data_IF_339324368067
#
_entry.id   IF_339324368067
#
_cell.length_a   1.000
_cell.length_b   1.000
_cell.length_c   1.000
_cell.angle_alpha   90.00
_cell.angle_beta   90.00
_cell.angle_gamma   90.00
#
_symmetry.space_group_name_H-M   'P 1'
#
loop_
_entity.id
_entity.type
_entity.pdbx_description
1 polymer ?
#
# COMPACT_ATOMS: atom_id res chain seq x y z
N UNK A 1 3.67 -26.02 9.94
CA UNK A 1 2.72 -24.81 9.98
C UNK A 1 3.56 -23.71 10.69
N UNK A 2 3.59 -22.68 9.98
CA UNK A 2 4.17 -22.08 11.27
C UNK A 2 3.13 -20.81 11.35
N UNK A 3 2.91 -21.02 12.55
CA UNK A 3 1.68 -19.97 12.87
C UNK A 3 2.97 -18.22 12.98
N UNK A 4 2.37 -17.10 12.21
CA UNK A 4 3.19 -16.08 12.30
C UNK A 4 2.37 -15.36 12.95
N UNK A 5 2.40 -15.73 14.14
CA UNK A 5 1.77 -14.47 15.40
C UNK A 5 2.20 -13.19 14.79
N UNK A 6 1.09 -12.46 14.53
CA UNK A 6 1.57 -10.93 14.30
C UNK A 6 1.91 -10.34 15.75
N UNK A 7 3.07 -9.60 15.82
CA UNK A 7 3.62 -8.98 17.16
C UNK A 7 2.77 -8.08 17.54
N UNK A 8 2.19 -8.31 18.93
CA UNK A 8 1.08 -7.71 19.81
C UNK A 8 2.01 -6.26 19.87
N UNK A 9 1.20 -5.28 19.22
CA UNK A 9 2.12 -4.00 18.74
C UNK A 9 1.34 -3.60 20.08
N UNK A 10 2.36 -2.31 20.28
CA UNK A 10 2.60 -1.39 21.73
C UNK A 10 1.45 -0.84 21.96
N UNK A 11 0.51 -0.43 22.60
CA UNK A 11 -0.59 0.60 22.93
C UNK A 11 -0.54 1.43 21.88
N UNK A 12 -2.02 2.13 21.22
CA UNK A 12 -1.92 2.64 20.32
C UNK A 12 -1.91 4.26 21.16
N UNK A 13 -1.44 5.25 20.23
CA UNK A 13 -1.04 6.80 20.80
C UNK A 13 -2.75 7.46 20.79
N UNK A 14 -3.21 7.70 21.56
CA UNK A 14 -4.28 8.95 21.58
C UNK A 14 -4.96 9.06 20.54
N UNK A 15 -4.15 9.67 19.59
CA UNK A 15 -4.42 10.07 18.36
C UNK A 15 -4.12 8.62 17.26
N UNK A 16 -3.79 7.77 17.45
CA UNK A 16 -3.98 6.81 16.57
C UNK A 16 -4.94 5.90 16.91
N UNK A 17 -5.42 5.69 18.07
CA UNK A 17 -7.38 5.41 18.77
C UNK A 17 -8.16 6.46 17.98
N UNK A 18 -8.36 7.46 18.01
CA UNK A 18 -9.39 8.10 17.43
C UNK A 18 -9.71 7.60 15.86
N UNK A 19 -8.03 7.79 15.23
CA UNK A 19 -8.01 7.16 13.60
C UNK A 19 -8.64 5.92 13.57
N UNK A 20 -7.86 4.97 14.36
CA UNK A 20 -8.47 3.39 14.72
C UNK A 20 -10.33 3.47 14.33
N UNK A 21 -10.74 4.05 15.54
CA UNK A 21 -12.16 4.58 15.82
C UNK A 21 -13.39 5.03 14.23
N UNK A 22 -12.17 5.37 13.67
CA UNK A 22 -12.43 6.04 12.23
C UNK A 22 -12.71 5.32 11.34
N UNK A 23 -11.90 4.41 11.19
CA UNK A 23 -11.11 2.93 10.16
C UNK A 23 -12.13 2.01 10.50
N UNK A 24 -11.93 1.67 11.89
CA UNK A 24 -12.76 0.20 12.06
C UNK A 24 -14.38 0.21 11.59
N UNK A 25 -15.57 0.94 11.36
CA UNK A 25 -16.58 0.82 10.61
C UNK A 25 -16.37 0.01 9.14
N UNK A 26 -15.03 0.26 8.64
CA UNK A 26 -15.26 0.13 7.45
C UNK A 26 -13.71 -0.79 7.16
N UNK A 27 -12.96 -1.27 7.94
CA UNK A 27 -11.67 -2.09 7.82
C UNK A 27 -11.76 -3.11 9.09
N UNK A 28 -12.59 -3.00 10.06
CA UNK A 28 -12.25 -4.06 11.27
C UNK A 28 -11.10 -3.69 11.62
N UNK A 29 -10.69 -5.18 12.42
CA UNK A 29 -9.20 -5.41 13.21
C UNK A 29 -8.20 -4.36 12.40
N UNK A 30 -8.17 -4.76 10.90
CA UNK A 30 -6.98 -4.24 10.13
C UNK A 30 -7.20 -2.59 9.72
N UNK A 31 -8.02 -1.67 10.74
CA UNK A 31 -7.75 -0.88 11.23
C UNK A 31 -6.54 0.01 11.74
N UNK A 32 -6.07 -1.51 12.79
CA UNK A 32 -4.72 -0.91 13.59
C UNK A 32 -3.67 -1.26 12.58
N UNK A 33 -3.60 -2.10 12.11
CA UNK A 33 -2.77 -1.84 10.92
C UNK A 33 -2.42 -0.77 10.28
N UNK A 34 -3.18 -0.24 10.00
CA UNK A 34 -3.54 0.88 8.96
C UNK A 34 -3.11 2.10 9.92
N UNK A 35 -3.99 2.00 10.76
CA UNK A 35 -3.24 3.44 11.65
C UNK A 35 -1.89 3.32 12.20
N UNK A 36 -1.17 2.29 11.83
CA UNK A 36 0.10 1.95 12.98
C UNK A 36 1.38 2.73 11.97
N UNK A 37 0.67 2.24 10.40
CA UNK A 37 1.42 2.51 8.83
C UNK A 37 1.06 3.88 8.26
N UNK A 38 -0.15 5.01 9.35
CA UNK A 38 -0.39 6.39 8.70
C UNK A 38 1.20 6.81 9.81
N UNK A 39 2.08 7.61 9.59
CA UNK A 39 2.60 7.99 9.77
C UNK A 39 3.20 9.20 9.26
N UNK A 40 3.71 10.78 9.81
CA UNK A 40 4.05 11.88 9.45
C UNK A 40 3.74 12.28 8.28
N UNK A 41 4.14 13.01 7.04
CA UNK A 41 3.72 13.87 5.82
C UNK A 41 3.89 12.94 4.56
N UNK A 42 3.46 13.32 3.65
CA UNK A 42 3.61 12.56 2.50
C UNK A 42 2.59 11.60 2.83
N UNK A 43 2.58 10.61 1.19
CA UNK A 43 1.74 9.20 0.99
C UNK A 43 0.96 8.76 2.21
N UNK A 44 2.13 8.33 3.16
CA UNK A 44 1.60 8.01 4.09
C UNK A 44 0.62 8.84 4.97
N UNK A 45 0.62 9.96 5.27
CA UNK A 45 -0.13 11.11 5.87
C UNK A 45 -1.61 10.50 6.18
N UNK A 46 -2.60 10.96 7.07
CA UNK A 46 -3.78 10.93 7.83
C UNK A 46 -4.47 11.75 6.67
N UNK A 47 -4.45 12.54 5.90
CA UNK A 47 -4.74 13.02 5.10
C UNK A 47 -4.72 12.75 3.21
N UNK A 48 -3.39 12.15 3.23
CA UNK A 48 -3.18 11.10 2.24
C UNK A 48 -4.26 9.89 1.97
N UNK A 49 -4.14 9.17 3.23
CA UNK A 49 -5.17 8.33 3.44
C UNK A 49 -6.29 8.23 2.85
N UNK A 50 -7.01 9.34 4.07
CA UNK A 50 -8.38 10.16 3.38
C UNK A 50 -8.81 10.33 2.29
N UNK A 51 -7.73 10.92 1.65
CA UNK A 51 -8.20 11.70 -0.19
C UNK A 51 -8.28 9.98 -0.38
N UNK A 52 -7.25 9.16 -0.41
CA UNK A 52 -6.72 7.78 -1.00
C UNK A 52 -8.45 6.93 -1.47
N UNK A 53 -8.60 6.95 0.56
CA UNK A 53 -10.18 6.46 0.23
C UNK A 53 -11.40 6.49 0.07
N UNK A 54 -11.27 8.08 -0.17
CA UNK A 54 -12.71 8.85 -0.94
C UNK A 54 -12.35 9.01 -2.70
N UNK A 55 -10.67 8.59 -2.97
CA UNK A 55 -10.74 8.48 -4.67
C UNK A 55 -11.24 7.00 -4.86
N UNK A 56 -10.62 5.99 -4.19
CA UNK A 56 -11.03 4.07 -4.49
C UNK A 56 -12.66 3.98 -4.17
N UNK A 57 -13.32 4.69 -2.86
CA UNK A 57 -14.77 4.83 -2.89
C UNK A 57 -15.50 5.36 -4.02
N UNK A 58 -15.35 6.54 -4.45
CA UNK A 58 -15.89 7.24 -5.41
C UNK A 58 -15.52 6.79 -6.96
N UNK A 59 -14.81 5.77 -6.86
CA UNK A 59 -14.35 5.62 -8.54
C UNK A 59 -15.63 5.11 -9.14
N UNK A 60 -15.40 5.53 -10.45
CA UNK A 60 -16.60 5.07 -11.55
C UNK A 60 -16.37 3.51 -11.64
N UNK A 61 -17.20 2.86 -12.08
CA UNK A 61 -17.59 1.29 -12.29
C UNK A 61 -16.17 0.30 -12.67
N UNK A 62 -16.19 0.86 -13.72
CA UNK A 62 -14.90 0.68 -15.04
C UNK A 62 -13.56 1.03 -13.90
N UNK A 63 -13.06 1.76 -13.83
CA UNK A 63 -11.83 2.01 -12.31
C UNK A 63 -12.12 1.04 -11.67
N UNK A 64 -13.16 0.85 -11.34
CA UNK A 64 -13.20 0.03 -9.73
C UNK A 64 -12.62 -1.45 -10.44
N UNK A 65 -13.43 -1.92 -11.39
CA UNK A 65 -12.55 -3.17 -11.96
C UNK A 65 -11.19 -3.29 -12.54
N UNK A 66 -10.22 -2.04 -12.72
CA UNK A 66 -9.07 -2.11 -13.30
C UNK A 66 -8.44 -1.98 -11.51
N UNK A 67 -8.86 -1.51 -10.75
CA UNK A 67 -8.70 -1.56 -9.17
C UNK A 67 -8.98 -3.18 -8.60
N UNK A 68 -9.85 -3.66 -8.86
CA UNK A 68 -10.15 -4.99 -8.68
C UNK A 68 -9.24 -6.16 -9.70
N UNK A 69 -8.35 -5.53 -10.97
CA UNK A 69 -7.42 -6.39 -11.00
C UNK A 69 -6.19 -6.70 -10.55
N UNK A 70 -5.77 -4.69 -9.76
CA UNK A 70 -4.89 -4.76 -9.31
C UNK A 70 -4.67 -5.48 -7.52
N UNK A 71 -5.63 -5.35 -7.03
CA UNK A 71 -5.82 -6.30 -5.87
C UNK A 71 -5.59 -8.05 -6.00
N UNK A 72 -5.97 -8.71 -7.45
CA UNK A 72 -5.47 -9.50 -7.56
C UNK A 72 -3.95 -9.95 -8.59
N UNK A 73 -3.33 -8.98 -8.41
CA UNK A 73 -2.08 -8.92 -8.49
C UNK A 73 -1.26 -9.15 -7.96
N UNK A 74 -1.65 -8.38 -6.91
CA UNK A 74 -0.64 -8.16 -5.82
C UNK A 74 -0.56 -8.93 -4.46
N UNK A 75 -0.02 -9.61 -4.15
CA UNK A 75 -0.09 -10.43 -2.63
C UNK A 75 0.08 -9.00 -1.24
N UNK A 76 -0.98 -9.32 -0.51
CA UNK A 76 -0.52 -8.64 1.01
C UNK A 76 0.56 -9.36 1.55
N UNK A 77 1.44 -8.22 1.59
CA UNK A 77 2.51 -8.96 3.03
C UNK A 77 3.83 -9.64 2.07
N UNK A 78 4.12 -9.76 0.56
CA UNK A 78 5.09 -9.34 -0.19
C UNK A 78 5.55 -8.19 -0.37
N UNK A 79 7.16 -8.09 -0.33
CA UNK A 79 8.13 -6.71 -1.04
C UNK A 79 7.87 -6.82 -2.53
N UNK A 80 7.51 -5.86 -2.69
CA UNK A 80 8.25 -5.50 -4.43
C UNK A 80 8.83 -4.01 -4.40
N UNK A 81 9.60 -4.73 -5.05
CA UNK A 81 10.65 -3.79 -5.94
C UNK A 81 9.97 -3.09 -6.81
N UNK A 82 10.23 -1.59 -6.95
CA UNK A 82 9.62 -0.59 -8.25
C UNK A 82 9.48 -1.03 -9.53
N UNK A 83 10.59 -2.07 -9.54
CA UNK A 83 10.79 -2.70 -11.22
C UNK A 83 9.36 -3.93 -11.09
N UNK A 84 9.10 -4.61 -10.21
CA UNK A 84 8.05 -5.45 -10.18
C UNK A 84 6.25 -4.77 -10.17
N UNK A 85 6.50 -3.66 -9.66
CA UNK A 85 5.27 -3.02 -9.52
C UNK A 85 4.80 -2.55 -11.29
N UNK A 86 5.89 -1.65 -11.49
CA UNK A 86 5.86 -1.38 -12.94
C UNK A 86 5.59 -2.78 -14.06
N UNK A 87 6.09 -3.85 -13.46
CA UNK A 87 5.78 -4.97 -14.57
C UNK A 87 4.22 -4.94 -14.68
N UNK A 88 3.95 -5.57 -13.14
CA UNK A 88 2.41 -5.95 -12.53
C UNK A 88 1.53 -5.21 -13.17
N UNK A 89 1.97 -3.79 -12.60
CA UNK A 89 1.05 -3.13 -13.02
C UNK A 89 0.81 -3.15 -14.73
N UNK A 90 1.90 -2.75 -15.35
CA UNK A 90 1.36 -2.58 -17.18
C UNK A 90 1.16 -3.87 -17.63
N UNK A 91 0.96 -4.85 -16.81
CA UNK A 91 0.33 -6.20 -17.10
C UNK A 91 -1.44 -6.56 -16.83
N UNK A 92 -1.74 -5.91 -16.07
CA UNK A 92 -3.13 -5.77 -15.35
C UNK A 92 -3.71 -4.42 -16.39
N UNK A 93 -2.86 -3.50 -16.66
CA UNK A 93 -3.50 -2.68 -17.82
C UNK A 93 -3.69 -3.63 -19.46
N UNK A 94 -2.84 -4.07 -19.51
CA UNK A 94 -2.92 -4.82 -20.86
C UNK A 94 -4.35 -5.71 -20.78
N UNK A 95 -4.00 -6.46 -19.72
CA UNK A 95 -5.30 -7.53 -19.75
C UNK A 95 -6.70 -6.47 -19.85
N UNK A 96 -6.67 -5.99 -19.02
CA UNK A 96 -7.48 -4.87 -19.22
C UNK A 96 -8.31 -3.64 -20.31
N UNK A 97 -7.22 -4.20 -21.31
CA UNK A 97 -7.27 -3.15 -22.53
C UNK A 97 -7.10 -1.59 -22.42
N UNK A 98 -6.62 -1.37 -21.58
CA UNK A 98 -5.62 -0.04 -21.10
C UNK A 98 -4.05 0.29 -21.76
N UNK A 99 -4.05 1.16 -22.33
CA UNK A 99 -2.94 2.25 -23.01
C UNK A 99 -1.59 1.58 -21.65
N UNK A 100 -0.45 1.27 -21.97
CA UNK A 100 0.30 1.06 -20.98
C UNK A 100 1.00 2.32 -21.32
N UNK A 101 1.73 2.93 -19.74
CA UNK A 101 2.17 3.99 -19.71
C UNK A 101 3.86 4.29 -20.59
N UNK A 102 3.58 4.88 -21.07
CA UNK A 102 4.82 5.34 -22.07
C UNK A 102 5.91 6.46 -21.58
N UNK A 103 5.28 7.67 -20.37
CA UNK A 103 5.65 8.53 -19.99
C UNK A 103 5.72 7.93 -18.31
N UNK A 104 6.54 8.69 -17.71
CA UNK A 104 6.69 8.71 -16.45
C UNK A 104 6.35 7.13 -14.99
N UNK A 105 6.80 6.46 -16.34
CA UNK A 105 5.98 4.78 -16.16
C UNK A 105 6.23 4.25 -14.50
N UNK A 106 7.62 4.88 -14.30
CA UNK A 106 7.86 4.32 -12.40
C UNK A 106 6.71 5.70 -11.56
N UNK A 107 6.57 6.24 -11.82
CA UNK A 107 5.67 7.61 -11.06
C UNK A 107 4.13 7.14 -11.40
N UNK A 108 3.86 7.06 -12.47
CA UNK A 108 2.52 6.41 -12.93
C UNK A 108 1.97 5.08 -12.23
N UNK A 109 2.84 3.96 -12.33
CA UNK A 109 3.11 2.37 -11.93
C UNK A 109 3.21 2.30 -10.37
N UNK A 110 3.68 3.47 -9.63
CA UNK A 110 3.87 3.24 -8.19
C UNK A 110 2.80 4.37 -7.80
N UNK A 111 1.87 5.07 -8.20
CA UNK A 111 1.07 5.62 -8.02
C UNK A 111 -0.32 5.10 -7.98
N UNK A 112 -0.84 3.91 -8.97
CA UNK A 112 -1.68 3.35 -8.82
C UNK A 112 -1.68 2.38 -7.93
N UNK A 113 -0.37 1.50 -7.82
CA UNK A 113 -0.27 0.72 -6.31
C UNK A 113 -0.34 1.49 -5.46
N UNK A 114 -0.07 2.60 -5.10
CA UNK A 114 -0.21 3.52 -3.46
C UNK A 114 -1.40 4.07 -3.53
N UNK A 115 -2.10 3.78 -4.55
CA UNK A 115 -3.69 4.24 -4.55
C UNK A 115 -5.19 3.07 -3.97
N UNK A 116 -4.29 1.85 -4.72
CA UNK A 116 -5.11 1.04 -4.32
C UNK A 116 -4.55 0.05 -2.82
N UNK A 117 -3.02 -0.01 -2.44
CA UNK A 117 -3.01 -0.11 -0.88
C UNK A 117 -2.46 0.59 -0.22
N UNK A 118 -2.79 0.14 1.33
CA UNK A 118 -2.11 0.63 2.04
C UNK A 118 -0.52 0.17 2.38
N UNK A 119 0.82 0.81 1.95
CA UNK A 119 1.97 -0.16 2.32
C UNK A 119 2.64 0.61 3.09
N UNK A 120 3.35 -0.16 3.20
CA UNK A 120 5.06 -0.07 4.06
C UNK A 120 6.14 -0.06 3.16
N UNK A 121 7.08 1.15 3.49
CA UNK A 121 8.36 1.08 2.82
C UNK A 121 9.27 -0.29 3.64
N UNK A 122 10.32 -0.66 2.92
CA UNK A 122 10.62 -1.99 3.38
C UNK A 122 12.09 -1.55 2.81
N UNK A 123 13.23 -1.23 3.84
CA UNK A 123 14.58 -1.13 4.30
C UNK A 123 15.39 -2.28 5.04
N UNK A 124 16.53 -2.42 3.93
CA UNK A 124 17.55 -3.56 4.36
C UNK A 124 18.43 -2.78 5.41
N UNK A 125 19.38 -3.17 6.15
CA UNK A 125 20.50 -2.74 6.72
C UNK A 125 21.62 -3.41 6.02
N UNK A 126 22.84 -2.73 4.91
CA UNK A 126 23.34 -2.97 4.41
C UNK A 126 25.26 -2.14 4.77
N UNK A 127 25.51 -3.41 5.09
CA UNK A 127 27.35 -2.55 5.51
C UNK A 127 28.46 -2.36 4.11
N UNK A 128 28.40 -1.64 4.02
CA UNK A 128 29.13 -0.76 2.99
C UNK A 128 30.00 0.18 3.60
N UNK A 129 31.61 -0.16 3.30
CA UNK A 129 32.81 0.12 4.07
C UNK A 129 32.91 0.15 5.34
N UNK A 130 32.07 -0.67 6.04
CA UNK A 130 31.87 -0.73 7.67
C UNK A 130 30.97 0.26 8.25
N UNK A 131 30.45 1.33 7.45
CA UNK A 131 29.39 1.98 8.01
C UNK A 131 27.57 1.24 7.55
N UNK A 132 26.85 1.15 8.25
CA UNK A 132 25.41 0.39 8.08
C UNK A 132 24.39 1.53 7.28
N UNK A 133 24.40 1.16 6.19
CA UNK A 133 23.40 2.30 5.62
C UNK A 133 22.47 1.52 5.17
N UNK A 134 21.13 1.80 5.26
CA UNK A 134 19.35 1.87 5.18
C UNK A 134 19.40 1.64 3.80
N UNK A 135 18.86 0.52 3.20
CA UNK A 135 18.84 0.39 1.69
C UNK A 135 17.35 0.34 1.15
N UNK A 136 16.65 0.98 0.63
CA UNK A 136 15.35 0.60 0.29
C UNK A 136 15.32 -0.09 -0.74
N UNK A 137 14.58 -1.51 -0.46
CA UNK A 137 14.04 -2.53 -1.17
C UNK A 137 13.22 -2.19 -1.91
N UNK A 138 11.65 -1.98 -1.16
CA UNK A 138 10.88 -2.01 -2.34
C UNK A 138 9.40 -1.32 -1.15
N UNK A 139 8.09 -1.85 -1.59
CA UNK A 139 7.12 -1.61 -1.22
C UNK A 139 6.29 -2.86 -0.63
N UNK A 140 5.85 -2.98 0.42
CA UNK A 140 5.27 -3.84 1.25
C UNK A 140 3.88 -3.44 1.32
N UNK A 141 2.60 -4.34 0.50
CA UNK A 141 0.99 -3.90 0.72
C UNK A 141 0.64 -4.03 1.82
N UNK A 142 0.02 -3.75 2.92
CA UNK A 142 -0.43 -4.54 4.12
C UNK A 142 -1.72 -4.42 4.36
N UNK A 143 -2.77 -3.94 3.57
CA UNK A 143 -4.16 -3.92 3.62
C UNK A 143 -4.71 -2.96 1.90
N UNK A 144 -5.95 -3.84 1.36
CA UNK A 144 -6.62 -3.09 0.53
C UNK A 144 -7.01 -1.68 0.88
N UNK A 145 -7.47 -0.63 0.09
CA UNK A 145 -7.99 0.00 0.27
C UNK A 145 -9.23 0.03 0.36
N UNK A 146 -10.08 -0.71 -0.12
CA UNK A 146 -11.36 -1.35 -0.31
C UNK A 146 -11.26 -2.66 0.12
N UNK A 147 -11.77 -3.33 1.24
CA UNK A 147 -11.46 -4.44 2.04
C UNK A 147 -12.79 -4.74 1.03
N UNK A 148 -12.99 -6.04 0.41
CA UNK A 148 -13.81 -6.85 -0.47
C UNK A 148 -15.19 -7.38 0.38
#
# INVERSE_FOLDING_TARGET
>A
MSNQTEPQGSPLTPIQQQRYDYLFPIYGELSSTIVRNVFGKGKTSWNSTLEKIDSVIEAKPKVKEYYNGLYETFELYQVYTPGQIIGKVNEARREMGLIPYTEKIKIQSEADFNLVFFVREHYEDVVVEKVPVKVFKGYQPVAKVLPA
#
